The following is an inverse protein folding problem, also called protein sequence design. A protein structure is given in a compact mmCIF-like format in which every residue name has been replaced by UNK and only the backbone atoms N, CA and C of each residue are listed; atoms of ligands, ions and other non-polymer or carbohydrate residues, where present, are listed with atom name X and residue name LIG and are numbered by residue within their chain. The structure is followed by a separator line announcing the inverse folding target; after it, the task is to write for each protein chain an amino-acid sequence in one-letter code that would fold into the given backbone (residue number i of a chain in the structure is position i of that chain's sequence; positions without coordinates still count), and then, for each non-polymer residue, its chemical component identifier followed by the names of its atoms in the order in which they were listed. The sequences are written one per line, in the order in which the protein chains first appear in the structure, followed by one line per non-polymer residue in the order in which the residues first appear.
data_IF_214630307847
#
_entry.id   IF_214630307847
#
_cell.length_a   1.000
_cell.length_b   1.000
_cell.length_c   1.000
_cell.angle_alpha   90.00
_cell.angle_beta   90.00
_cell.angle_gamma   90.00
#
_symmetry.space_group_name_H-M   'P 1'
#
loop_
_entity.id
_entity.type
_entity.pdbx_description
1 polymer ?
#
# COMPACT_ATOMS: atom_id res chain seq x y z
N UNK A 1 22.30 25.41 -10.59
CA UNK A 1 21.51 24.34 -10.92
C UNK A 1 22.27 23.05 -10.93
N UNK A 2 21.91 21.86 -10.07
CA UNK A 2 20.54 21.26 -9.75
C UNK A 2 20.35 21.04 -8.52
N UNK A 3 19.57 20.70 -7.99
CA UNK A 3 18.94 19.57 -7.14
C UNK A 3 17.59 19.34 -7.15
N UNK A 4 17.26 18.36 -7.98
CA UNK A 4 15.86 17.80 -8.34
C UNK A 4 15.84 16.60 -7.06
N UNK A 5 15.19 17.32 -5.82
CA UNK A 5 15.03 16.78 -4.84
C UNK A 5 14.07 15.48 -5.31
N UNK A 6 14.30 14.32 -5.49
CA UNK A 6 13.83 13.43 -5.53
C UNK A 6 12.87 12.77 -4.58
N UNK A 7 12.04 13.31 -4.46
CA UNK A 7 11.22 12.53 -2.95
C UNK A 7 11.08 11.05 -3.46
N UNK A 8 12.09 10.20 -3.00
CA UNK A 8 11.70 9.02 -2.20
C UNK A 8 10.49 8.87 -1.54
N UNK A 9 9.31 9.32 -2.15
CA UNK A 9 8.00 9.11 -0.96
C UNK A 9 7.75 7.67 -1.35
N UNK A 10 8.12 7.28 0.09
CA UNK A 10 7.79 6.02 0.51
C UNK A 10 6.52 5.97 0.14
N UNK A 11 6.37 5.09 -1.02
CA UNK A 11 4.84 5.07 -1.42
C UNK A 11 4.18 4.09 -0.22
N UNK A 12 3.73 4.65 0.54
CA UNK A 12 2.58 3.70 2.04
C UNK A 12 1.73 3.05 0.62
N UNK A 13 1.40 1.99 1.06
CA UNK A 13 0.30 1.39 -0.36
C UNK A 13 -1.03 1.31 0.62
N UNK A 14 -0.96 2.00 2.27
CA UNK A 14 -1.82 1.88 2.60
C UNK A 14 -2.24 3.21 2.74
N UNK A 15 -1.67 4.43 2.41
CA UNK A 15 -2.10 5.54 2.43
C UNK A 15 -2.04 6.34 1.18
N UNK A 16 -3.54 6.55 0.89
CA UNK A 16 -3.70 7.30 -0.96
C UNK A 16 -4.61 8.58 -0.28
N UNK A 17 -3.50 9.73 -0.76
CA UNK A 17 -4.31 10.55 -1.00
C UNK A 17 -4.37 11.33 -2.45
N UNK A 18 -5.88 11.68 -2.48
CA UNK A 18 -5.79 12.39 -3.88
C UNK A 18 -7.00 13.37 -3.82
N UNK A 19 -6.89 14.74 -5.16
CA UNK A 19 -7.50 15.69 -4.81
C UNK A 19 -8.35 15.65 -5.82
N UNK A 20 -9.54 16.13 -5.78
CA UNK A 20 -11.01 15.88 -6.39
C UNK A 20 -11.69 17.38 -6.82
N UNK A 21 -11.71 17.51 -7.81
CA UNK A 21 -12.38 18.62 -8.34
C UNK A 21 -13.94 18.98 -8.30
N UNK A 22 -14.39 19.70 -7.60
CA UNK A 22 -15.65 19.84 -7.16
C UNK A 22 -16.22 20.56 -8.81
N UNK A 23 -17.66 20.65 -8.82
CA UNK A 23 -18.29 21.30 -9.93
C UNK A 23 -18.36 22.96 -9.42
N UNK A 24 -18.19 23.46 -8.33
CA UNK A 24 -17.58 24.82 -8.78
C UNK A 24 -16.19 25.05 -9.22
N UNK A 25 -15.50 24.39 -9.37
CA UNK A 25 -13.67 24.94 -9.14
C UNK A 25 -13.28 24.72 -8.07
N UNK A 26 -13.78 24.53 -6.94
CA UNK A 26 -12.84 23.98 -5.33
C UNK A 26 -12.47 22.63 -5.22
N UNK A 27 -11.06 22.67 -5.06
CA UNK A 27 -10.59 21.50 -4.53
C UNK A 27 -10.41 20.83 -3.35
N UNK A 28 -11.07 19.51 -3.19
CA UNK A 28 -11.39 18.54 -1.93
C UNK A 28 -9.96 17.96 -1.96
N UNK A 29 -10.06 17.23 -0.73
CA UNK A 29 -8.80 16.14 -0.64
C UNK A 29 -9.35 15.16 -0.12
N UNK A 30 -9.39 14.08 -0.82
CA UNK A 30 -9.68 12.86 -0.04
C UNK A 30 -8.52 11.56 0.23
N UNK A 31 -8.60 11.35 1.48
CA UNK A 31 -7.71 10.35 1.95
C UNK A 31 -8.46 8.59 2.08
N UNK A 32 -7.73 7.88 1.55
CA UNK A 32 -7.86 6.53 1.89
C UNK A 32 -7.08 6.19 2.58
N UNK A 33 -7.09 5.83 3.67
CA UNK A 33 -6.42 5.15 4.70
C UNK A 33 -7.37 3.94 6.12
N UNK A 34 -6.47 3.38 6.72
CA UNK A 34 -6.95 2.70 7.52
C UNK A 34 -8.79 3.37 8.09
N UNK A 35 -8.75 4.93 7.76
CA UNK A 35 -9.98 5.60 8.15
C UNK A 35 -9.90 6.71 7.16
N UNK A 36 -11.06 6.28 5.95
CA UNK A 36 -11.35 7.55 4.88
C UNK A 36 -11.75 8.48 5.41
N UNK A 37 -11.54 9.37 4.81
CA UNK A 37 -11.93 11.25 4.89
C UNK A 37 -12.10 12.08 4.05
N UNK A 38 -12.71 13.12 3.64
CA UNK A 38 -12.80 13.61 2.69
C UNK A 38 -13.15 15.33 3.29
N UNK A 39 -12.51 16.09 2.84
CA UNK A 39 -12.44 17.70 2.69
C UNK A 39 -13.68 17.96 2.67
N UNK A 40 -14.78 17.43 1.79
CA UNK A 40 -16.33 17.96 1.12
C UNK A 40 -17.15 18.29 1.87
N UNK A 41 -17.99 19.13 1.90
CA UNK A 41 -18.77 19.60 3.20
C UNK A 41 -20.18 18.60 2.84
N UNK A 42 -20.20 17.82 1.94
CA UNK A 42 -20.96 16.53 2.54
C UNK A 42 -20.60 15.54 3.59
N UNK A 43 -19.19 15.20 3.33
CA UNK A 43 -18.27 14.39 4.30
C UNK A 43 -18.23 14.88 5.66
N UNK A 44 -18.14 16.35 5.77
CA UNK A 44 -18.31 16.87 7.07
C UNK A 44 -19.23 16.86 7.67
N UNK A 45 -20.57 16.68 7.14
CA UNK A 45 -22.14 16.59 7.92
C UNK A 45 -22.28 15.55 7.79
N UNK A 46 -21.37 14.55 7.87
CA UNK A 46 -22.01 12.87 7.83
C UNK A 46 -22.57 12.26 6.79
N UNK A 47 -22.87 12.95 5.49
CA UNK A 47 -23.67 12.82 4.34
C UNK A 47 -22.42 11.98 3.72
N UNK A 48 -23.42 10.59 2.73
CA UNK A 48 -22.39 9.85 1.77
C UNK A 48 -21.45 10.47 0.60
N UNK A 49 -20.69 11.40 0.57
CA UNK A 49 -19.80 12.08 -0.95
C UNK A 49 -19.49 10.90 -1.95
N UNK A 50 -19.85 11.59 -3.53
CA UNK A 50 -19.10 11.27 -4.44
C UNK A 50 -17.83 11.03 -4.49
N UNK A 51 -17.05 12.10 -3.64
CA UNK A 51 -15.60 11.75 -3.98
C UNK A 51 -15.35 10.32 -3.00
N UNK A 52 -15.76 9.80 -2.05
CA UNK A 52 -15.00 8.75 -1.73
C UNK A 52 -15.26 7.27 -2.30
N UNK A 53 -15.11 6.40 -2.63
CA UNK A 53 -14.99 4.77 -2.93
C UNK A 53 -16.42 4.52 -2.16
N UNK A 54 -17.15 3.29 -3.05
CA UNK A 54 -18.70 2.99 -2.03
C UNK A 54 -17.91 2.06 -0.99
N UNK A 55 -18.72 1.42 -0.24
CA UNK A 55 -18.41 1.19 0.70
C UNK A 55 -17.70 -0.41 1.22
N UNK A 56 -18.28 -1.19 -0.23
CA UNK A 56 -17.47 -2.45 -0.53
C UNK A 56 -15.91 -2.37 -0.81
N UNK A 57 -15.51 -1.10 -2.10
CA UNK A 57 -14.21 -0.94 -1.84
C UNK A 57 -13.53 -0.13 -0.70
N UNK A 58 -14.13 0.73 -0.18
CA UNK A 58 -13.58 0.93 1.79
C UNK A 58 -13.09 0.05 2.41
N UNK A 59 -14.10 -1.32 2.52
CA UNK A 59 -13.68 -2.61 3.25
C UNK A 59 -12.68 -2.94 3.13
N UNK A 60 -12.35 -3.23 1.19
CA UNK A 60 -11.50 -3.92 1.12
C UNK A 60 -9.93 -3.14 1.61
N UNK A 61 -10.03 -1.57 1.00
CA UNK A 61 -9.39 -1.05 1.10
C UNK A 61 -8.79 -0.56 2.99
N UNK A 62 -9.56 -1.31 3.55
CA UNK A 62 -9.10 -1.00 4.87
C UNK A 62 -8.39 -2.23 5.67
N UNK A 63 -9.27 -3.46 4.51
CA UNK A 63 -8.80 -4.57 4.81
C UNK A 63 -7.34 -4.84 4.51
N UNK A 64 -6.67 -4.18 3.62
CA UNK A 64 -5.48 -3.98 2.78
C UNK A 64 -4.68 -3.85 3.99
N UNK A 65 -5.19 -2.12 4.55
CA UNK A 65 -4.52 -1.39 5.01
C UNK A 65 -4.09 -1.88 6.62
N UNK A 66 -5.49 -2.67 7.09
CA UNK A 66 -5.33 -3.42 8.20
C UNK A 66 -3.81 -4.24 8.15
N UNK A 67 -3.07 -5.09 6.88
CA UNK A 67 -2.38 -6.06 7.01
C UNK A 67 -0.81 -5.12 7.56
N UNK A 68 -0.47 -5.29 8.23
CA UNK A 68 0.32 -4.95 9.57
C UNK A 68 1.58 -5.90 9.14
N UNK A 69 2.86 -5.05 8.64
CA UNK A 69 4.47 -6.01 8.80
C UNK A 69 4.67 -6.89 10.02
N UNK A 70 4.94 -8.01 9.45
CA UNK A 70 5.13 -8.62 10.57
C UNK A 70 6.91 -8.51 10.77
N UNK A 71 7.16 -8.85 12.38
CA UNK A 71 8.64 -9.00 12.76
C UNK A 71 9.73 -9.61 11.69
N UNK A 72 10.84 -9.22 11.42
CA UNK A 72 11.76 -9.37 10.83
C UNK A 72 12.38 -10.93 11.41
N UNK A 73 11.56 -12.18 11.45
CA UNK A 73 12.15 -13.50 11.96
C UNK A 73 12.12 -14.55 11.10
N UNK A 74 13.10 -15.56 11.75
CA UNK A 74 13.21 -16.55 10.91
C UNK A 74 14.23 -16.10 9.50
N UNK A 75 13.62 -17.18 8.36
CA UNK A 75 14.34 -17.25 7.20
C UNK A 75 13.51 -17.35 5.86
N UNK A 76 14.52 -16.67 5.33
CA UNK A 76 14.09 -16.58 3.70
C UNK A 76 13.30 -17.98 3.12
N UNK A 77 12.35 -18.00 2.39
CA UNK A 77 12.17 -19.46 2.07
C UNK A 77 12.14 -19.91 0.78
N UNK A 78 13.14 -18.55 0.00
CA UNK A 78 13.46 -18.28 -1.07
C UNK A 78 14.44 -19.02 -1.19
N UNK A 79 16.07 -18.36 -0.27
CA UNK A 79 17.24 -18.70 -0.49
C UNK A 79 17.28 -19.69 1.30
N UNK A 80 16.60 -19.88 1.53
CA UNK A 80 16.63 -20.01 3.20
C UNK A 80 17.94 -19.61 4.11
N UNK A 81 18.16 -18.28 3.97
CA UNK A 81 19.34 -17.60 4.78
C UNK A 81 18.24 -16.71 5.97
N UNK A 82 18.82 -16.37 6.72
CA UNK A 82 18.31 -15.30 7.49
C UNK A 82 17.59 -14.02 7.02
N UNK A 83 16.51 -13.66 7.22
CA UNK A 83 15.60 -12.72 6.77
C UNK A 83 16.33 -10.80 7.41
N UNK A 84 17.32 -11.27 8.49
CA UNK A 84 18.17 -9.78 9.03
C UNK A 84 19.39 -9.47 8.19
N UNK A 85 19.67 -10.34 7.67
CA UNK A 85 21.34 -10.83 7.02
C UNK A 85 22.00 -9.05 6.04
N UNK A 86 20.57 -8.22 6.76
CA UNK A 86 21.22 -6.84 6.02
C UNK A 86 21.03 -6.72 4.67
N UNK A 87 20.33 -7.66 4.25
CA UNK A 87 19.85 -7.09 2.60
C UNK A 87 18.77 -6.71 2.70
N UNK A 88 18.34 -5.94 1.35
CA UNK A 88 16.80 -5.24 1.27
C UNK A 88 15.76 -6.20 1.36
N UNK A 89 14.71 -5.97 2.25
CA UNK A 89 13.35 -6.74 2.66
C UNK A 89 11.84 -5.91 2.14
N UNK A 90 11.56 -6.74 1.09
CA UNK A 90 10.14 -6.17 0.94
C UNK A 90 9.29 -7.03 1.77
N UNK A 91 8.24 -7.30 1.88
CA UNK A 91 6.97 -7.67 2.98
C UNK A 91 5.81 -7.53 2.01
N UNK A 92 5.32 -8.50 2.26
CA UNK A 92 3.61 -8.57 1.54
C UNK A 92 2.65 -7.70 2.07
N UNK A 93 2.31 -6.61 1.24
CA UNK A 93 1.24 -5.54 1.96
C UNK A 93 -0.21 -6.22 1.72
N UNK A 94 -0.12 -6.49 0.67
CA UNK A 94 -1.92 -7.47 0.08
C UNK A 94 -2.61 -8.40 0.48
N UNK A 95 -1.48 -9.36 1.35
CA UNK A 95 -2.19 -10.50 2.28
C UNK A 95 -0.83 -10.55 3.46
N UNK A 96 -0.17 -11.22 3.43
CA UNK A 96 0.33 -11.85 5.15
C UNK A 96 1.27 -11.19 6.28
N UNK A 97 1.75 -9.98 5.30
CA UNK A 97 2.40 -9.21 6.29
C UNK A 97 3.92 -9.94 6.22
N UNK A 98 4.10 -10.89 5.51
CA UNK A 98 5.27 -11.27 6.11
C UNK A 98 6.38 -11.15 5.11
N UNK A 99 7.85 -10.85 5.80
CA UNK A 99 8.87 -10.30 4.71
C UNK A 99 9.44 -11.79 3.85
N UNK A 100 10.21 -10.83 2.71
CA UNK A 100 11.07 -11.41 1.59
C UNK A 100 12.34 -10.66 1.51
N UNK A 101 13.31 -11.24 0.94
CA UNK A 101 14.41 -10.40 0.44
C UNK A 101 13.75 -9.72 -1.16
N UNK A 102 14.21 -8.57 -1.42
CA UNK A 102 13.98 -7.96 -2.42
C UNK A 102 14.66 -9.08 -3.74
N UNK A 103 15.53 -9.26 -3.74
CA UNK A 103 16.50 -9.75 -4.94
C UNK A 103 15.79 -11.51 -4.71
N UNK A 104 15.44 -12.22 -3.98
CA UNK A 104 14.60 -13.76 -4.09
C UNK A 104 13.36 -13.33 -4.27
N UNK A 105 12.08 -12.06 -4.29
CA UNK A 105 11.39 -11.80 -4.68
C UNK A 105 11.44 -11.32 -5.86
N UNK A 106 12.60 -10.32 -6.95
CA UNK A 106 12.19 -10.35 -7.94
C UNK A 106 12.90 -11.51 -8.61
N UNK A 107 13.63 -12.67 -8.61
CA UNK A 107 13.94 -14.01 -9.59
C UNK A 107 12.19 -15.01 -9.35
N UNK A 108 11.25 -14.78 -8.03
CA UNK A 108 10.63 -14.99 -7.82
C UNK A 108 9.02 -14.92 -8.76
N UNK A 109 9.47 -13.01 -8.91
CA UNK A 109 8.19 -12.55 -9.53
C UNK A 109 8.17 -12.81 -11.03
N UNK A 110 9.56 -13.11 -11.50
CA UNK A 110 9.60 -13.68 -13.16
C UNK A 110 8.78 -14.26 -14.00
N UNK A 111 7.65 -15.09 -12.66
CA UNK A 111 6.64 -16.17 -13.45
C UNK A 111 5.47 -15.55 -13.07
N UNK A 112 5.03 -15.29 -11.80
CA UNK A 112 4.08 -14.61 -11.47
C UNK A 112 4.29 -13.38 -9.92
N UNK A 113 3.89 -12.57 -10.15
CA UNK A 113 3.95 -11.01 -8.99
C UNK A 113 2.47 -11.40 -7.98
N UNK A 114 2.87 -12.99 -7.79
CA UNK A 114 2.27 -13.74 -6.14
C UNK A 114 3.06 -13.77 -5.10
N UNK A 115 2.56 -13.44 -3.72
CA UNK A 115 3.46 -13.70 -2.30
C UNK A 115 4.14 -15.31 -2.55
N UNK A 116 5.00 -15.53 -2.57
CA UNK A 116 5.90 -16.21 -2.07
C UNK A 116 5.25 -17.22 -0.67
N UNK A 117 4.79 -16.44 0.27
CA UNK A 117 3.89 -16.63 1.57
C UNK A 117 2.32 -17.39 1.44
N UNK A 118 1.55 -16.42 1.15
CA UNK A 118 0.09 -16.57 0.98
C UNK A 118 -0.02 -16.64 -0.63
N UNK A 119 0.53 -16.41 -1.61
CA UNK A 119 0.08 -16.42 -2.97
C UNK A 119 -0.98 -15.69 -3.47
N UNK A 120 -1.03 -14.51 -2.53
CA UNK A 120 -2.18 -13.29 -2.44
C UNK A 120 -1.12 -12.49 -3.94
N UNK A 121 -1.67 -11.70 -5.08
CA UNK A 121 -1.29 -11.25 -6.06
C UNK A 121 -1.06 -9.53 -5.13
N UNK A 122 0.41 -9.53 -5.26
CA UNK A 122 1.16 -8.08 -4.93
C UNK A 122 0.14 -7.09 -5.93
N UNK A 123 -0.07 -6.02 -5.51
CA UNK A 123 -0.66 -4.86 -5.90
C UNK A 123 0.52 -3.32 -7.19
N UNK A 124 1.28 -3.82 -5.63
CA UNK A 124 2.39 -2.82 -6.17
C UNK A 124 3.40 -3.47 -7.07
N UNK A 125 3.60 -3.37 -8.55
CA UNK A 125 4.37 -3.45 -9.38
C UNK A 125 5.62 -1.92 -9.19
N UNK A 126 6.16 -2.08 -8.63
CA UNK A 126 7.86 -0.90 -8.32
C UNK A 126 8.08 -1.11 -10.07
#
# INVERSE_FOLDING_TARGET
MPDGNRIDSEINPTHQEYSVLGPTGHVYTAVISTTVSCSCPDFSLGFHCKHLPNEKEIEKLKAIASIKRKPIDGNCSVCMEPLNNGQKLIWCQSGCGNNVHQDCFTEWTTQKVTCVYCRTEWKDRM
#
